data_IF_364666544880
#
_entry.id   IF_364666544880
#
_cell.length_a   1.000
_cell.length_b   1.000
_cell.length_c   1.000
_cell.angle_alpha   90.00
_cell.angle_beta   90.00
_cell.angle_gamma   90.00
#
_symmetry.space_group_name_H-M   'P 1'
#
loop_
_entity.id
_entity.type
_entity.pdbx_description
1 polymer ?
#
# COMPACT_ATOMS: atom_id res chain seq x y z
N UNK A 1 2.57 -6.82 -27.90
CA UNK A 1 3.66 -5.31 -27.12
C UNK A 1 2.44 -4.07 -27.32
N UNK A 2 2.08 -4.01 -28.04
CA UNK A 2 0.77 -2.64 -28.40
C UNK A 2 0.12 -2.31 -26.70
N UNK A 3 -0.63 -3.49 -26.87
CA UNK A 3 -1.41 -3.31 -25.40
C UNK A 3 -0.25 -2.53 -24.35
N UNK A 4 0.73 -3.02 -23.91
CA UNK A 4 1.85 -2.84 -22.59
C UNK A 4 2.25 -1.25 -23.03
N UNK A 5 2.47 -1.22 -24.60
CA UNK A 5 2.91 0.48 -24.79
C UNK A 5 2.08 0.81 -24.32
N UNK A 6 0.75 0.91 -24.46
CA UNK A 6 -0.88 2.10 -24.63
C UNK A 6 -0.83 2.36 -22.76
N UNK A 7 -1.01 0.67 -22.54
CA UNK A 7 -1.10 0.80 -20.81
C UNK A 7 -0.16 1.45 -19.91
N UNK A 8 1.39 1.06 -20.24
CA UNK A 8 1.84 2.46 -20.09
C UNK A 8 2.21 4.17 -20.47
N UNK A 9 1.56 4.34 -21.51
CA UNK A 9 1.36 5.96 -21.55
C UNK A 9 0.29 6.35 -20.87
N UNK A 10 -0.86 5.47 -21.06
CA UNK A 10 -2.06 5.79 -19.80
C UNK A 10 -1.92 6.21 -18.30
N UNK A 11 -1.21 4.64 -18.16
CA UNK A 11 -1.03 4.26 -16.43
C UNK A 11 0.06 5.64 -15.74
N UNK A 12 0.85 5.49 -16.52
CA UNK A 12 2.31 6.43 -16.13
C UNK A 12 2.05 8.26 -16.73
N UNK A 13 1.39 8.07 -17.86
CA UNK A 13 1.64 9.04 -18.80
C UNK A 13 -0.06 10.20 -17.32
N UNK A 14 -0.95 9.33 -16.72
CA UNK A 14 -1.63 10.43 -16.19
C UNK A 14 -1.06 10.20 -14.96
N UNK A 15 -0.32 9.06 -14.46
CA UNK A 15 0.14 9.31 -13.24
C UNK A 15 1.02 10.87 -13.23
N UNK A 16 1.97 11.21 -13.99
CA UNK A 16 2.66 11.69 -14.23
C UNK A 16 2.33 13.27 -14.21
N UNK A 17 0.84 13.39 -14.84
CA UNK A 17 0.20 14.47 -14.99
C UNK A 17 -0.83 14.61 -14.04
N UNK A 18 -1.29 13.45 -13.00
CA UNK A 18 -1.89 13.41 -12.19
C UNK A 18 -0.55 14.22 -10.81
N UNK A 19 0.91 13.89 -10.34
CA UNK A 19 2.04 13.76 -9.73
C UNK A 19 2.21 15.71 -9.71
N UNK A 20 2.13 16.30 -10.96
CA UNK A 20 2.06 17.44 -11.18
C UNK A 20 1.43 18.58 -10.47
N UNK A 21 -0.11 18.10 -10.48
CA UNK A 21 -1.60 18.64 -10.28
C UNK A 21 -1.84 18.59 -8.86
N UNK A 22 -1.04 17.11 -8.02
CA UNK A 22 -1.62 16.83 -7.16
C UNK A 22 -0.56 17.04 -6.08
N UNK A 23 -0.09 15.93 -6.15
CA UNK A 23 1.26 15.60 -5.01
C UNK A 23 1.84 14.31 -5.59
N UNK A 24 3.04 13.78 -5.28
CA UNK A 24 4.15 12.72 -5.46
C UNK A 24 2.82 11.38 -4.91
N UNK A 25 2.34 11.35 -3.50
CA UNK A 25 1.33 9.84 -3.46
C UNK A 25 0.16 9.70 -4.53
N UNK A 26 -0.41 10.51 -5.10
CA UNK A 26 -1.47 10.72 -6.63
C UNK A 26 -0.66 10.10 -7.61
N UNK A 27 0.42 10.49 -7.75
CA UNK A 27 1.53 10.14 -9.01
C UNK A 27 1.55 8.24 -8.79
N UNK A 28 1.94 7.99 -7.47
CA UNK A 28 2.30 6.79 -7.23
C UNK A 28 1.20 6.22 -7.54
N UNK A 29 0.13 6.47 -6.71
CA UNK A 29 -1.29 5.43 -6.01
C UNK A 29 -1.80 5.22 -7.89
N UNK A 30 -1.76 6.41 -8.91
CA UNK A 30 -2.38 6.36 -10.27
C UNK A 30 -1.49 5.26 -10.96
N UNK A 31 -0.21 5.43 -10.84
CA UNK A 31 0.92 4.24 -11.06
C UNK A 31 0.78 3.08 -11.38
N UNK A 32 0.04 2.92 -9.80
CA UNK A 32 -0.07 1.15 -9.32
C UNK A 32 -1.44 0.91 -10.14
N UNK A 33 -2.32 1.37 -10.54
CA UNK A 33 -3.15 0.86 -11.71
C UNK A 33 -2.56 0.65 -13.14
N UNK A 34 -1.66 0.63 -13.53
CA UNK A 34 -0.97 0.35 -15.05
C UNK A 34 -0.72 -1.11 -15.15
N UNK A 35 -1.40 -2.03 -14.25
CA UNK A 35 -1.30 -2.92 -14.93
C UNK A 35 -2.90 -3.69 -15.11
N UNK A 36 -3.88 -3.31 -14.88
CA UNK A 36 -5.35 -2.83 -14.89
C UNK A 36 -5.35 -2.51 -16.19
N UNK A 37 -4.77 -1.15 -16.47
CA UNK A 37 -4.90 -0.55 -17.75
C UNK A 37 -4.51 -1.26 -19.03
N UNK A 38 -3.53 -1.66 -18.84
CA UNK A 38 -2.93 -2.46 -19.60
C UNK A 38 -3.47 -3.98 -19.69
N UNK A 39 -4.38 -4.57 -19.10
CA UNK A 39 -5.35 -5.72 -19.23
C UNK A 39 -6.73 -5.27 -19.72
N UNK A 40 -7.13 -4.28 -19.71
CA UNK A 40 -8.33 -4.33 -20.40
C UNK A 40 -8.25 -3.34 -21.78
N UNK A 41 -6.73 -3.25 -21.72
CA UNK A 41 -6.36 -2.78 -23.60
C UNK A 41 -6.21 -3.68 -24.15
N UNK A 42 -5.25 -4.41 -23.45
CA UNK A 42 -4.93 -5.96 -24.00
C UNK A 42 -6.06 -7.28 -24.43
N UNK A 43 -7.29 -7.21 -23.30
CA UNK A 43 -8.60 -7.68 -23.29
C UNK A 43 -9.62 -6.97 -24.86
N UNK A 44 -9.67 -5.87 -24.18
CA UNK A 44 -10.09 -5.37 -25.74
C UNK A 44 -9.12 -5.63 -27.71
N UNK A 45 -7.98 -5.55 -28.01
CA UNK A 45 -7.23 -6.28 -29.11
C UNK A 45 -7.22 -7.35 -29.24
N UNK A 46 -7.37 -8.30 -28.19
CA UNK A 46 -6.91 -9.64 -28.25
C UNK A 46 -8.09 -10.63 -27.87
N UNK A 47 -9.24 -10.38 -26.88
CA UNK A 47 -10.12 -11.00 -26.26
C UNK A 47 -11.34 -10.70 -26.99
N UNK A 48 -11.81 -9.92 -27.96
CA UNK A 48 -12.41 -9.93 -29.34
C UNK A 48 -12.16 -10.97 -30.24
N UNK A 49 -11.46 -11.26 -30.58
CA UNK A 49 -10.87 -12.34 -31.98
C UNK A 49 -10.91 -13.35 -31.53
N UNK A 50 -12.39 -14.23 -30.60
CA UNK A 50 -12.49 -15.36 -30.06
C UNK A 50 -12.56 -16.56 -31.89
N UNK A 51 -12.50 -16.00 -32.10
CA UNK A 51 -12.64 -17.61 -33.20
C UNK A 51 -11.46 -18.35 -34.27
N UNK A 52 -10.03 -17.24 -34.51
CA UNK A 52 -8.95 -18.16 -34.53
C UNK A 52 -7.61 -18.14 -33.53
N UNK A 53 -7.61 -18.04 -32.37
CA UNK A 53 -5.90 -17.75 -31.70
C UNK A 53 -6.57 -18.20 -30.42
N UNK A 54 -7.19 -19.24 -30.08
CA UNK A 54 -7.73 -19.11 -28.58
C UNK A 54 -6.67 -19.33 -27.39
N UNK A 55 -5.17 -19.56 -28.26
CA UNK A 55 -4.18 -20.35 -27.27
C UNK A 55 -2.72 -18.82 -27.21
N UNK A 56 -2.66 -18.20 -28.28
CA UNK A 56 -1.99 -16.77 -28.35
C UNK A 56 -2.24 -15.74 -27.85
N UNK A 57 -3.82 -15.56 -28.15
CA UNK A 57 -3.95 -14.60 -27.09
C UNK A 57 -3.87 -14.10 -25.87
N UNK A 58 -4.31 -14.97 -25.57
CA UNK A 58 -4.23 -14.87 -24.03
C UNK A 58 -2.92 -15.19 -23.21
N UNK A 59 -2.17 -15.82 -23.84
CA UNK A 59 -0.75 -15.52 -23.33
C UNK A 59 -0.36 -14.14 -23.58
N UNK A 60 -0.37 -13.69 -24.62
CA UNK A 60 -0.08 -12.37 -24.83
C UNK A 60 -0.52 -11.06 -23.57
N UNK A 61 -1.93 -11.33 -23.50
CA UNK A 61 -2.67 -10.34 -22.54
C UNK A 61 -2.22 -10.59 -21.31
N UNK A 62 -1.64 -12.21 -20.60
CA UNK A 62 -1.80 -12.38 -19.23
C UNK A 62 0.67 -11.67 -19.27
N UNK A 63 1.52 -11.96 -20.12
CA UNK A 63 2.87 -11.41 -20.47
C UNK A 63 2.88 -10.07 -20.21
N UNK A 64 1.68 -9.02 -21.29
CA UNK A 64 2.08 -7.96 -21.57
C UNK A 64 1.58 -7.25 -19.88
N UNK A 65 0.31 -7.98 -19.34
CA UNK A 65 0.04 -7.16 -18.26
C UNK A 65 1.17 -7.75 -16.41
N UNK A 66 2.25 -8.67 -16.78
CA UNK A 66 3.04 -8.90 -15.64
C UNK A 66 4.52 -8.02 -16.19
N UNK A 67 4.47 -8.04 -17.67
CA UNK A 67 5.78 -6.94 -18.13
C UNK A 67 4.86 -5.40 -17.30
N UNK A 68 3.77 -4.99 -17.49
CA UNK A 68 3.20 -3.86 -16.43
C UNK A 68 3.64 -3.80 -15.41
N UNK A 69 3.21 -4.78 -14.59
CA UNK A 69 3.54 -4.92 -13.22
C UNK A 69 4.98 -4.63 -12.96
N UNK A 70 5.47 -5.47 -13.47
CA UNK A 70 7.67 -5.11 -13.52
C UNK A 70 7.81 -3.45 -13.41
N UNK A 71 6.84 -2.82 -14.47
CA UNK A 71 7.59 -1.59 -15.22
C UNK A 71 6.32 -0.74 -13.99
N UNK A 72 5.35 -0.77 -13.28
CA UNK A 72 4.43 -0.22 -12.49
C UNK A 72 5.95 -0.53 -11.02
N UNK A 73 6.69 -1.60 -10.49
CA UNK A 73 7.03 -1.84 -9.18
C UNK A 73 8.56 -1.12 -9.17
N UNK A 74 8.75 -1.42 -10.38
CA UNK A 74 10.28 -0.33 -10.97
C UNK A 74 10.10 1.37 -10.78
N UNK A 75 8.93 1.53 -11.41
CA UNK A 75 7.96 3.04 -11.16
C UNK A 75 8.20 3.29 -9.89
N UNK A 76 6.85 2.91 -9.12
CA UNK A 76 6.68 3.33 -8.02
C UNK A 76 8.18 3.43 -6.66
N UNK A 77 8.96 1.95 -6.99
CA UNK A 77 10.56 2.13 -5.80
C UNK A 77 11.23 3.22 -6.47
N UNK A 78 11.56 3.66 -7.37
CA UNK A 78 11.94 4.99 -7.80
C UNK A 78 11.65 5.99 -7.87
N UNK A 79 10.36 6.00 -7.83
CA UNK A 79 9.67 7.76 -7.64
C UNK A 79 9.02 8.08 -6.45
N UNK A 80 8.83 6.76 -5.49
CA UNK A 80 8.27 6.88 -4.05
C UNK A 80 9.66 6.80 -2.94
N UNK A 81 10.48 6.64 -3.57
CA UNK A 81 12.12 6.90 -2.46
C UNK A 81 11.99 8.32 -2.04
N UNK A 82 11.96 7.94 -0.21
CA UNK A 82 11.46 9.15 0.24
C UNK A 82 10.69 10.14 -0.09
N UNK A 83 9.46 10.10 -0.67
CA UNK A 83 9.12 10.90 -1.31
C UNK A 83 7.32 11.29 -0.99
N UNK A 84 7.18 10.29 0.37
CA UNK A 84 5.41 10.37 1.05
C UNK A 84 5.34 10.69 2.50
N UNK A 85 4.91 11.74 2.61
CA UNK A 85 4.61 12.13 4.40
C UNK A 85 3.98 10.59 5.24
N UNK A 86 3.91 11.11 6.32
CA UNK A 86 3.91 9.93 7.27
C UNK A 86 2.34 9.85 6.84
N UNK A 87 1.49 10.77 7.12
CA UNK A 87 0.11 10.24 6.59
C UNK A 87 -0.15 9.73 5.21
N UNK A 88 0.67 9.91 3.98
CA UNK A 88 0.22 9.26 2.74
C UNK A 88 1.08 7.74 2.99
N UNK A 89 2.47 7.73 3.09
CA UNK A 89 2.71 6.62 3.27
C UNK A 89 2.20 5.08 3.58
N UNK A 90 1.31 5.51 4.78
CA UNK A 90 0.22 4.66 5.11
C UNK A 90 -0.25 3.82 4.23
N UNK A 91 -1.24 4.59 3.79
CA UNK A 91 -2.21 4.63 2.35
C UNK A 91 -1.84 4.19 1.42
N UNK A 92 -0.72 4.81 0.40
CA UNK A 92 0.10 4.48 -0.79
C UNK A 92 0.61 2.95 -0.56
N UNK A 93 1.53 2.66 0.71
CA UNK A 93 1.94 1.08 1.05
C UNK A 93 0.86 0.49 1.18
N UNK A 94 -0.43 0.40 2.26
CA UNK A 94 -1.41 -0.72 1.74
C UNK A 94 -1.88 -1.25 0.60
N UNK A 95 -1.79 -0.15 -0.17
CA UNK A 95 -2.50 -0.08 -1.87
C UNK A 95 -1.71 -1.12 -2.19
N UNK A 96 -0.09 -0.28 -2.53
CA UNK A 96 0.69 -1.01 -3.40
C UNK A 96 0.75 -2.44 -2.50
N UNK A 97 0.28 -2.88 -1.92
CA UNK A 97 0.23 -4.55 -1.63
C UNK A 97 -0.78 -5.07 -2.14
N UNK A 98 -2.07 -4.46 -2.11
CA UNK A 98 -3.43 -4.96 -2.84
C UNK A 98 -3.02 -4.99 -4.43
N UNK A 99 -2.75 -3.48 -4.88
CA UNK A 99 -1.92 -4.12 -6.40
C UNK A 99 -1.38 -4.79 -6.95
N UNK A 100 -0.22 -5.15 -6.19
CA UNK A 100 0.42 -6.07 -6.65
C UNK A 100 -0.03 -7.42 -6.53
N UNK A 101 -0.78 -7.75 -5.53
CA UNK A 101 -1.92 -9.20 -5.98
C UNK A 101 -2.63 -9.32 -7.15
N UNK A 102 -3.25 -8.15 -7.34
CA UNK A 102 -4.06 -7.92 -8.22
C UNK A 102 -3.45 -8.07 -9.59
N UNK A 103 -2.51 -7.59 -9.72
CA UNK A 103 -1.66 -7.08 -11.18
C UNK A 103 -0.89 -9.03 -11.04
N UNK A 104 -0.79 -9.49 -10.66
CA UNK A 104 -0.34 -11.24 -10.32
C UNK A 104 -1.67 -11.47 -10.87
N UNK A 105 -2.60 -11.51 -10.12
CA UNK A 105 -4.02 -12.17 -10.29
C UNK A 105 -4.50 -11.82 -11.85
N UNK A 106 -4.25 -10.56 -12.55
CA UNK A 106 -4.33 -10.38 -13.54
C UNK A 106 -3.72 -10.76 -14.65
N UNK A 107 -2.74 -11.07 -14.65
CA UNK A 107 -1.62 -11.90 -15.30
C UNK A 107 -1.41 -13.30 -15.39
N UNK A 108 -2.35 -13.45 -14.49
CA UNK A 108 -2.77 -14.95 -14.05
C UNK A 108 -3.77 -15.72 -14.92
N UNK A 109 -4.80 -14.65 -14.82
CA UNK A 109 -6.05 -14.80 -15.05
C UNK A 109 -5.68 -15.23 -16.99
N UNK A 110 -4.79 -14.91 -17.02
CA UNK A 110 -4.65 -15.01 -18.81
C UNK A 110 -3.99 -15.85 -18.91
N UNK A 111 -2.87 -16.01 -18.21
CA UNK A 111 -1.95 -16.94 -18.39
C UNK A 111 -1.11 -17.43 -16.96
N UNK A 112 -2.17 -19.07 -16.73
CA UNK A 112 -1.94 -18.98 -15.13
C UNK A 112 -0.77 -19.71 -14.76
N UNK A 113 0.62 -19.86 -15.84
CA UNK A 113 2.37 -20.00 -15.48
C UNK A 113 2.62 -19.41 -15.09
N UNK A 114 2.15 -17.47 -15.27
CA UNK A 114 2.55 -16.54 -14.48
C UNK A 114 2.85 -16.95 -13.27
N UNK A 115 1.85 -16.99 -12.42
CA UNK A 115 0.96 -17.09 -11.16
C UNK A 115 2.67 -17.62 -9.99
N UNK A 116 3.37 -18.79 -10.58
CA UNK A 116 4.77 -18.97 -9.71
C UNK A 116 5.95 -17.96 -9.82
N UNK A 117 5.79 -17.22 -11.27
CA UNK A 117 6.79 -16.27 -11.09
C UNK A 117 6.29 -14.66 -10.45
N UNK A 118 5.09 -14.77 -10.42
CA UNK A 118 3.84 -13.56 -10.00
C UNK A 118 4.19 -13.96 -8.19
N UNK A 119 4.11 -15.05 -7.86
CA UNK A 119 4.88 -15.31 -6.73
C UNK A 119 5.90 -15.29 -5.84
N UNK A 120 7.14 -15.66 -6.83
CA UNK A 120 8.26 -15.45 -6.59
C UNK A 120 8.63 -13.87 -6.35
N UNK A 121 8.05 -13.18 -7.05
CA UNK A 121 8.23 -11.53 -7.04
C UNK A 121 7.70 -11.17 -6.01
N UNK A 122 6.26 -11.39 -6.07
CA UNK A 122 5.64 -10.76 -4.23
C UNK A 122 6.97 -11.54 -3.18
N UNK A 123 7.32 -12.74 -3.22
CA UNK A 123 8.37 -12.80 -2.08
C UNK A 123 9.31 -12.01 -1.68
N UNK A 124 10.40 -11.66 -3.13
CA UNK A 124 11.34 -10.84 -2.74
C UNK A 124 11.03 -10.00 -2.43
N UNK A 125 9.83 -8.99 -3.38
CA UNK A 125 9.30 -7.49 -2.58
C UNK A 125 9.07 -7.70 -1.24
N UNK A 126 8.63 -8.80 -0.29
CA UNK A 126 8.08 -8.99 1.31
C UNK A 126 9.49 -8.85 1.26
N UNK A 127 10.65 -9.93 0.90
CA UNK A 127 12.00 -9.77 1.72
C UNK A 127 12.85 -8.78 1.27
N UNK A 128 12.66 -7.88 0.78
CA UNK A 128 13.19 -6.38 0.70
C UNK A 128 12.35 -5.58 1.62
N UNK A 129 11.28 -5.31 1.35
CA UNK A 129 10.06 -4.60 2.27
C UNK A 129 10.81 -4.65 3.59
N UNK A 130 11.19 -6.14 4.54
CA UNK A 130 11.61 -6.19 5.68
C UNK A 130 13.27 -5.62 5.89
N UNK A 131 13.72 -5.28 4.95
CA UNK A 131 15.09 -4.77 5.25
C UNK A 131 14.91 -2.90 5.50
N UNK A 132 13.80 -2.58 4.52
CA UNK A 132 13.76 -1.36 4.14
C UNK A 132 12.07 -0.62 4.27
N UNK A 133 11.68 -1.10 5.49
CA UNK A 133 10.50 -0.91 5.52
C UNK A 133 10.36 0.99 5.40
N UNK A 134 10.77 1.78 5.59
CA UNK A 134 10.11 3.32 5.50
C UNK A 134 11.29 3.55 4.15
N UNK A 135 11.72 2.85 3.15
CA UNK A 135 12.26 3.29 2.00
C UNK A 135 11.20 4.62 0.90
N UNK A 136 10.57 4.61 1.13
CA UNK A 136 9.22 5.46 0.88
C UNK A 136 9.01 6.90 1.36
N UNK A 137 9.00 6.58 3.05
CA UNK A 137 9.18 7.63 3.78
C UNK A 137 9.98 9.04 3.90
N UNK A 138 9.16 10.09 3.42
CA UNK A 138 10.15 11.02 3.58
C UNK A 138 9.83 11.78 5.04
N UNK A 139 10.85 10.94 6.53
CA UNK A 139 10.84 11.49 7.73
C UNK A 139 12.32 11.84 7.89
N UNK A 140 12.54 12.64 8.62
CA UNK A 140 13.95 12.75 9.49
C UNK A 140 14.29 12.34 11.12
N UNK A 141 15.30 11.81 11.22
CA UNK A 141 15.69 11.47 12.20
C UNK A 141 14.79 12.66 13.82
N UNK A 142 14.06 12.13 14.69
CA UNK A 142 13.72 13.50 15.03
C UNK A 142 14.99 13.64 16.48
N UNK A 143 14.73 15.41 16.30
CA UNK A 143 16.10 16.10 17.23
C UNK A 143 15.32 16.75 18.69
N UNK A 144 15.79 16.48 19.68
CA UNK A 144 15.34 17.55 21.14
C UNK A 144 14.25 16.14 22.20
N UNK A 145 13.85 16.84 22.44
CA UNK A 145 12.60 16.06 23.47
C UNK A 145 11.77 15.10 23.07
N UNK A 146 11.26 14.81 21.48
CA UNK A 146 10.63 13.51 20.93
C UNK A 146 11.77 12.46 20.63
N UNK A 147 13.25 12.51 20.33
CA UNK A 147 14.13 11.49 20.19
C UNK A 147 14.38 11.27 21.58
N UNK A 148 14.95 12.25 22.12
CA UNK A 148 14.86 11.53 23.75
C UNK A 148 13.87 11.05 24.26
N UNK A 149 12.68 11.21 24.54
CA UNK A 149 11.92 10.36 24.78
C UNK A 149 12.28 8.95 24.20
N UNK A 150 12.13 8.52 22.84
CA UNK A 150 11.86 7.56 22.46
C UNK A 150 13.29 6.86 22.30
N UNK A 151 14.11 7.53 22.35
CA UNK A 151 15.29 6.91 22.92
C UNK A 151 15.48 5.96 24.27
N UNK A 152 14.83 6.99 25.13
CA UNK A 152 14.39 6.46 26.32
C UNK A 152 13.69 5.12 26.56
N UNK A 153 13.09 5.05 25.68
CA UNK A 153 11.89 3.40 25.52
C UNK A 153 12.51 2.74 24.82
N UNK A 154 13.45 2.75 23.91
CA UNK A 154 14.40 1.46 22.80
C UNK A 154 13.74 1.55 21.90
N UNK A 155 13.60 2.51 21.44
CA UNK A 155 13.19 3.16 19.78
C UNK A 155 13.71 4.19 19.25
N UNK A 156 13.86 3.91 17.91
CA UNK A 156 14.46 5.10 16.89
C UNK A 156 13.10 5.75 16.76
N UNK A 157 13.58 7.32 16.28
CA UNK A 157 12.36 8.13 16.43
C UNK A 157 12.67 8.80 14.26
N UNK A 158 11.89 8.70 14.11
CA UNK A 158 11.44 8.97 12.59
C UNK A 158 10.40 10.37 13.09
N UNK A 159 10.55 11.64 12.35
CA UNK A 159 8.95 12.55 11.85
C UNK A 159 9.18 13.26 10.88
N UNK A 160 8.13 13.90 10.61
CA UNK A 160 7.90 14.84 9.77
C UNK A 160 7.59 16.13 10.08
N UNK A 161 6.95 17.44 9.47
CA UNK A 161 6.72 18.62 9.59
C UNK A 161 5.13 18.80 9.34
N UNK A 162 4.70 18.28 9.25
CA UNK A 162 3.04 18.31 8.75
C UNK A 162 1.92 17.32 9.08
N UNK A 163 2.25 15.86 8.84
CA UNK A 163 1.37 14.83 9.08
C UNK A 163 0.96 14.68 10.40
N UNK A 164 -0.36 14.60 10.73
CA UNK A 164 -1.15 14.08 11.89
C UNK A 164 -1.09 12.86 12.86
N UNK A 165 -0.88 11.48 11.57
CA UNK A 165 -0.28 10.30 12.04
C UNK A 165 0.88 10.04 12.89
N UNK A 166 0.92 9.14 13.67
CA UNK A 166 1.42 8.31 14.82
C UNK A 166 1.41 6.90 14.77
N UNK A 167 2.56 6.29 14.70
CA UNK A 167 2.28 4.69 14.70
C UNK A 167 3.79 4.31 15.03
N UNK A 168 4.25 2.63 15.40
CA UNK A 168 4.90 1.75 15.56
C UNK A 168 5.25 1.40 14.39
N UNK A 169 6.58 1.13 14.02
CA UNK A 169 6.50 -0.06 13.30
C UNK A 169 8.38 -0.55 13.31
N UNK A 170 8.06 -1.93 14.53
CA UNK A 170 9.42 -2.70 14.21
C UNK A 170 9.84 -1.67 15.53
N UNK A 171 11.60 -1.16 15.55
CA UNK A 171 12.39 -0.51 16.82
C UNK A 171 11.89 1.09 15.89
N UNK A 172 10.75 1.53 15.11
CA UNK A 172 10.68 3.07 15.04
C UNK A 172 9.66 3.73 15.25
N UNK A 173 9.73 4.34 16.08
CA UNK A 173 8.59 5.29 16.12
C UNK A 173 8.24 6.17 14.84
N UNK A 174 7.50 6.07 14.13
CA UNK A 174 6.95 7.17 13.68
C UNK A 174 5.51 8.63 13.70
N UNK A 175 6.54 9.78 14.14
CA UNK A 175 5.52 10.59 14.66
C UNK A 175 5.31 12.16 13.85
N UNK A 176 4.19 12.40 13.82
CA UNK A 176 3.52 13.52 12.68
C UNK A 176 3.80 14.70 13.18
N UNK A 177 4.48 15.49 12.67
CA UNK A 177 5.25 16.82 13.21
C UNK A 177 3.97 17.86 13.64
N UNK A 178 2.97 17.76 13.08
CA UNK A 178 2.07 18.53 13.91
C UNK A 178 1.33 17.76 15.27
N UNK A 179 1.45 16.57 15.59
CA UNK A 179 1.14 16.09 16.75
C UNK A 179 1.94 16.74 17.85
N UNK A 180 3.51 16.63 17.10
CA UNK A 180 4.24 17.06 18.39
C UNK A 180 4.02 18.74 18.83
N UNK A 181 3.18 19.41 17.75
CA UNK A 181 3.03 20.71 17.94
C UNK A 181 1.84 21.03 18.66
N UNK A 182 0.70 20.38 18.12
CA UNK A 182 -0.42 21.03 18.19
C UNK A 182 -1.49 19.89 19.39
N UNK A 183 -0.80 18.60 19.90
CA UNK A 183 -1.61 17.63 20.58
C UNK A 183 -0.41 17.89 21.59
N UNK A 184 -1.18 18.29 23.14
CA UNK A 184 -0.86 18.41 23.94
C UNK A 184 -0.15 17.21 25.00
N UNK A 185 -0.87 15.95 24.75
CA UNK A 185 -0.72 14.68 25.61
C UNK A 185 0.08 13.80 24.76
N UNK A 186 1.40 14.20 23.63
CA UNK A 186 2.05 13.43 22.40
C UNK A 186 3.19 13.07 23.37
N UNK A 187 3.35 13.21 24.62
CA UNK A 187 4.34 12.60 25.14
C UNK A 187 3.77 11.26 25.78
N UNK A 188 2.56 11.68 26.75
CA UNK A 188 1.71 10.12 27.01
C UNK A 188 1.28 9.22 25.33
N UNK A 189 0.95 9.93 24.67
CA UNK A 189 0.41 9.30 23.36
C UNK A 189 1.66 7.98 23.11
N UNK A 190 3.37 8.78 23.08
CA UNK A 190 4.19 8.06 22.42
C UNK A 190 4.40 7.30 23.32
N UNK A 191 4.36 6.75 24.68
CA UNK A 191 4.77 6.01 25.91
C UNK A 191 3.33 4.88 25.51
N UNK A 192 2.41 5.47 25.02
CA UNK A 192 0.92 4.56 25.10
C UNK A 192 1.60 3.37 23.91
N UNK A 193 1.89 4.44 22.85
CA UNK A 193 2.34 3.00 21.21
C UNK A 193 3.51 2.13 21.96
N UNK A 194 4.53 2.87 22.78
CA UNK A 194 5.67 1.96 22.81
C UNK A 194 5.38 0.95 23.32
N UNK A 195 4.18 0.80 24.27
CA UNK A 195 3.83 0.02 25.08
C UNK A 195 2.70 -1.07 24.74
N UNK A 196 2.28 -1.03 23.43
CA UNK A 196 1.61 -2.06 22.50
C UNK A 196 2.54 -2.96 22.21
N UNK A 197 1.62 -3.81 22.18
CA UNK A 197 2.04 -5.40 21.54
C UNK A 197 2.61 -5.57 20.32
N UNK A 198 3.57 -5.99 19.78
CA UNK A 198 4.03 -5.88 18.27
C UNK A 198 2.71 -6.80 17.59
N UNK A 199 2.81 -6.36 16.16
CA UNK A 199 2.37 -7.82 15.46
C UNK A 199 2.64 -8.62 15.71
N UNK A 200 2.54 -9.90 15.73
CA UNK A 200 3.48 -11.14 16.39
C UNK A 200 3.64 -11.96 14.39
N UNK A 201 4.22 -12.46 14.48
CA UNK A 201 5.10 -13.10 12.86
C UNK A 201 3.27 -13.23 12.04
N UNK A 202 2.67 -14.31 12.73
CA UNK A 202 1.74 -15.44 12.04
C UNK A 202 0.65 -13.95 11.95
N UNK A 203 0.16 -12.98 12.21
CA UNK A 203 -0.68 -11.69 11.89
C UNK A 203 0.03 -11.28 10.53
N UNK A 204 1.23 -10.46 10.56
CA UNK A 204 2.22 -10.07 9.48
C UNK A 204 1.68 -10.93 8.68
N UNK A 205 2.24 -12.35 8.31
CA UNK A 205 2.35 -13.37 7.16
C UNK A 205 1.10 -13.62 6.95
N UNK A 206 0.00 -13.66 7.82
CA UNK A 206 -1.58 -13.41 7.31
C UNK A 206 -2.04 -12.40 6.60
N UNK A 207 -2.11 -10.93 6.88
CA UNK A 207 -1.88 -9.66 6.13
C UNK A 207 -1.42 -9.63 4.84
N UNK A 208 0.38 -10.65 4.74
CA UNK A 208 0.56 -10.48 3.39
C UNK A 208 0.14 -11.70 2.55
N UNK A 209 -0.42 -12.96 3.34
CA UNK A 209 -1.25 -13.74 2.72
C UNK A 209 -3.08 -13.42 1.91
N UNK A 210 -3.23 -12.19 2.64
CA UNK A 210 -4.55 -11.74 2.42
C UNK A 210 -4.55 -10.87 1.50
N UNK A 211 -3.44 -10.03 0.92
CA UNK A 211 -2.86 -9.51 -0.30
C UNK A 211 -3.05 -10.47 -1.46
N UNK A 212 -2.76 -11.81 -1.04
CA UNK A 212 -2.33 -12.78 -2.28
C UNK A 212 -3.80 -13.81 -2.78
N UNK A 213 -5.10 -13.13 -2.50
CA UNK A 213 -6.19 -13.53 -2.41
C UNK A 213 -6.93 -13.27 -3.98
N UNK A 214 -6.44 -12.09 -4.44
CA UNK A 214 -6.93 -11.99 -5.84
C UNK A 214 -6.40 -13.22 -6.87
N UNK A 215 -5.18 -14.01 -6.35
CA UNK A 215 -4.70 -14.95 -7.38
C UNK A 215 -5.51 -16.13 -7.42
N UNK A 216 -6.17 -16.95 -6.65
CA UNK A 216 -7.19 -17.86 -7.04
C UNK A 216 -8.10 -17.78 -7.12
N UNK A 217 -8.59 -16.37 -7.18
CA UNK A 217 -10.00 -15.72 -8.22
C UNK A 217 -9.59 -15.89 -9.67
N UNK A 218 -8.58 -14.83 -9.46
CA UNK A 218 -8.12 -14.80 -11.01
C UNK A 218 -7.82 -16.15 -12.09
N UNK A 219 -7.24 -16.57 -11.21
CA UNK A 219 -7.21 -18.24 -12.16
C UNK A 219 -8.47 -18.72 -12.22
N UNK A 220 -8.99 -18.97 -11.14
CA UNK A 220 -10.78 -20.04 -11.57
C UNK A 220 -11.93 -19.01 -12.39
N UNK A 221 -11.54 -17.82 -12.70
CA UNK A 221 -12.39 -16.87 -13.70
C UNK A 221 -11.57 -17.22 -14.42
N UNK A 222 -10.57 -17.05 -15.51
CA UNK A 222 -9.85 -17.15 -16.52
C UNK A 222 -9.90 -15.71 -16.77
N UNK A 223 -9.62 -14.94 -18.24
CA UNK A 223 -9.72 -14.12 -18.89
C UNK A 223 -10.69 -13.35 -19.09
N UNK A 224 -10.45 -12.04 -18.82
CA UNK A 224 -11.66 -11.24 -19.89
C UNK A 224 -12.41 -10.23 -18.98
N UNK A 225 -12.86 -8.69 -18.97
CA UNK A 225 -13.40 -7.78 -18.73
C UNK A 225 -13.90 -8.34 -17.49
N UNK A 226 -14.39 -9.41 -17.10
CA UNK A 226 -16.07 -9.51 -16.06
C UNK A 226 -14.83 -10.09 -14.61
N UNK A 227 -13.55 -10.48 -15.07
CA UNK A 227 -12.49 -10.89 -14.63
C UNK A 227 -12.04 -9.74 -13.79
N UNK A 228 -11.38 -9.05 -14.82
CA UNK A 228 -10.79 -7.13 -14.78
C UNK A 228 -11.67 -6.48 -13.69
N UNK A 229 -13.17 -6.35 -13.62
CA UNK A 229 -13.82 -5.81 -12.65
C UNK A 229 -14.28 -6.77 -11.19
N UNK A 230 -13.80 -7.79 -11.40
CA UNK A 230 -14.03 -8.70 -9.99
C UNK A 230 -12.94 -7.98 -9.63
N UNK A 231 -11.51 -8.84 -9.76
CA UNK A 231 -10.57 -8.19 -9.22
C UNK A 231 -10.06 -6.98 -8.78
N UNK A 232 -10.56 -6.30 -9.85
CA UNK A 232 -10.68 -4.61 -9.35
C UNK A 232 -11.51 -4.07 -8.23
N UNK A 233 -12.71 -4.74 -8.33
CA UNK A 233 -13.83 -4.71 -7.54
C UNK A 233 -13.25 -5.46 -5.98
N UNK A 234 -12.68 -6.01 -5.70
CA UNK A 234 -11.64 -7.18 -4.57
C UNK A 234 -10.58 -5.71 -4.43
N UNK A 235 -9.91 -4.86 -4.96
CA UNK A 235 -9.11 -4.06 -4.33
C UNK A 235 -9.57 -3.41 -3.10
N UNK A 236 -10.94 -2.74 -3.38
CA UNK A 236 -12.06 -2.06 -2.00
C UNK A 236 -11.51 -2.70 -0.76
N UNK A 237 -12.10 -3.76 -0.74
CA UNK A 237 -12.64 -4.36 0.45
C UNK A 237 -10.75 -4.77 1.11
N UNK A 238 -10.25 -5.30 0.62
CA UNK A 238 -8.77 -5.97 0.81
C UNK A 238 -7.93 -4.67 1.43
N UNK A 239 -8.30 -3.52 0.61
CA UNK A 239 -7.47 -2.46 1.08
C UNK A 239 -8.19 -2.12 2.43
N UNK A 240 -8.83 -1.89 2.73
CA UNK A 240 -9.77 -1.52 3.59
C UNK A 240 -9.44 -2.78 4.87
N UNK A 241 -10.05 -4.03 4.30
CA UNK A 241 -9.60 -5.09 6.05
C UNK A 241 -8.42 -5.09 6.68
N UNK A 242 -7.66 -4.76 5.86
CA UNK A 242 -6.17 -4.64 6.54
C UNK A 242 -5.94 -3.94 7.66
N UNK A 243 -5.96 -2.40 7.99
CA UNK A 243 -6.23 -1.45 8.45
C UNK A 243 -7.24 -1.67 9.39
N UNK A 244 -8.52 -2.07 8.95
CA UNK A 244 -9.62 -2.60 10.07
C UNK A 244 -8.84 -3.61 10.78
N UNK A 245 -8.72 -4.52 10.67
CA UNK A 245 -8.04 -5.47 11.80
C UNK A 245 -7.01 -5.29 12.40
N UNK A 246 -5.80 -4.08 11.67
CA UNK A 246 -5.06 -3.17 12.51
C UNK A 246 -5.75 -2.09 13.91
N UNK A 247 -6.38 -1.68 13.35
CA UNK A 247 -7.18 -0.99 14.69
C UNK A 247 -8.10 -1.31 15.41
N UNK A 248 -8.80 -2.60 15.00
CA UNK A 248 -9.57 -3.42 16.19
C UNK A 248 -8.69 -4.51 17.24
N UNK A 249 -7.60 -4.50 16.36
CA UNK A 249 -6.46 -5.82 17.62
C UNK A 249 -5.95 -4.55 18.48
N UNK A 250 -5.31 -3.22 17.95
CA UNK A 250 -5.16 -2.06 18.93
C UNK A 250 -5.89 -1.75 19.93
N UNK A 251 -7.05 -1.39 19.73
CA UNK A 251 -8.11 -1.05 20.09
C UNK A 251 -8.24 -2.38 21.57
N UNK A 252 -8.12 -3.63 21.27
CA UNK A 252 -8.22 -4.83 22.23
C UNK A 252 -6.88 -4.75 23.12
N UNK A 253 -6.14 -4.06 22.56
CA UNK A 253 -4.73 -4.22 23.37
C UNK A 253 -3.96 -2.81 24.25
N UNK A 254 -5.42 -2.43 24.30
CA UNK A 254 -5.09 -0.58 24.71
C UNK A 254 -5.13 -0.93 26.30
N UNK A 255 -4.09 -0.68 27.34
CA UNK A 255 -4.31 -0.93 28.23
C UNK A 255 -5.05 0.20 29.01
N UNK A 256 -5.98 0.37 30.24
CA UNK A 256 -6.89 0.99 30.38
C UNK A 256 -6.32 2.44 30.96
N UNK A 257 -5.22 2.73 31.11
CA UNK A 257 -4.90 4.22 31.42
C UNK A 257 -4.23 4.84 30.40
N UNK A 258 -4.12 3.93 29.12
CA UNK A 258 -3.65 4.56 27.68
C UNK A 258 -5.19 5.06 26.81
N UNK A 259 -6.01 4.20 27.19
CA UNK A 259 -7.80 4.45 26.67
C UNK A 259 -7.88 6.14 26.71
N UNK A 260 -7.78 6.49 27.30
CA UNK A 260 -8.16 8.42 27.16
C UNK A 260 -7.39 9.05 26.43
N UNK A 261 -6.09 9.16 26.25
CA UNK A 261 -5.08 9.38 25.44
C UNK A 261 -5.67 9.29 24.01
N UNK A 262 -5.71 8.13 23.47
CA UNK A 262 -5.98 7.58 22.51
C UNK A 262 -7.08 8.01 21.64
N UNK A 263 -8.34 8.12 22.74
CA UNK A 263 -9.65 9.03 22.17
C UNK A 263 -9.86 9.88 22.17
N UNK A 264 -8.32 10.96 22.64
CA UNK A 264 -8.64 12.83 22.94
C UNK A 264 -7.72 12.32 21.76
N UNK A 265 -6.52 11.57 21.24
CA UNK A 265 -6.09 11.90 20.11
C UNK A 265 -6.77 11.29 18.82
N UNK A 266 -7.57 10.10 18.76
CA UNK A 266 -8.83 10.09 17.82
C UNK A 266 -9.50 11.43 17.25
N UNK A 267 -10.34 12.30 18.57
CA UNK A 267 -10.97 13.35 18.69
C UNK A 267 -9.99 14.66 17.93
N UNK A 268 -8.65 14.60 18.46
CA UNK A 268 -7.64 16.05 17.69
C UNK A 268 -7.84 15.28 16.16
N UNK A 269 -7.05 14.00 15.65
CA UNK A 269 -6.76 13.64 14.57
C UNK A 269 -7.99 14.05 13.49
N UNK A 270 -9.53 13.67 14.36
CA UNK A 270 -11.05 13.69 13.42
C UNK A 270 -10.61 15.06 12.61
N UNK A 271 -10.72 16.22 13.88
CA UNK A 271 -10.76 17.43 13.90
C UNK A 271 -9.86 18.56 12.82
N UNK A 272 -8.59 18.16 13.00
CA UNK A 272 -7.69 18.46 12.29
C UNK A 272 -6.92 18.26 11.10
N UNK A 273 -7.73 17.09 10.72
CA UNK A 273 -7.56 16.44 9.05
C UNK A 273 -8.04 17.54 8.31
N UNK A 274 -7.68 17.49 7.13
CA UNK A 274 -7.96 17.79 5.63
C UNK A 274 -9.22 16.92 5.02
N UNK A 275 -10.13 16.87 4.73
CA UNK A 275 -11.22 16.28 4.53
C UNK A 275 -10.93 14.94 3.71
N UNK A 276 -9.31 14.89 2.65
CA UNK A 276 -9.21 13.99 1.77
C UNK A 276 -8.19 13.06 1.67
N UNK A 277 -7.73 12.75 3.19
CA UNK A 277 -7.18 11.52 3.42
C UNK A 277 -7.95 10.27 3.99
N UNK A 278 -7.33 9.37 4.08
CA UNK A 278 -7.96 7.99 4.52
C UNK A 278 -8.51 7.84 5.82
N UNK A 279 -9.20 7.49 6.82
CA UNK A 279 -9.73 7.14 8.13
C UNK A 279 -8.86 5.83 8.48
N UNK A 280 -7.62 6.06 8.39
CA UNK A 280 -7.06 4.95 9.18
C UNK A 280 -6.14 5.63 10.23
N UNK A 281 -6.80 6.17 11.05
CA UNK A 281 -5.79 6.12 12.44
C UNK A 281 -5.66 4.75 13.01
N UNK A 282 -4.07 4.71 12.81
CA UNK A 282 -3.48 3.34 13.25
C UNK A 282 -3.44 4.15 15.19
N UNK A 283 -4.67 3.64 15.71
CA UNK A 283 -4.28 3.44 16.89
C UNK A 283 -3.70 2.05 16.98
#
# INVERSE_FOLDING_TARGET
MIALALGLIVGVGTALMLGKLKDRAHEITLALYTPVFTYLIADGFYGGQRILEEQLGGGMIGLQTFLALLATIAYAQFRGRKSLTIDEYLSTSALFWVMLGTGIALSSSALPALALPGLMLYAIIVLLSERDPLGWLKAGPCSGEPGELAKSLGFECLADRESLSVYRIKRHLVLGGRVLSDFPRWRELVKCLAELPEAGKTLRAFGYALNLLPIPVGIAMGEGMFTALVLTGLVLPLYFVGPIIAVKRTKANIQEGCRGVMEEYREFFRKNRKREKLDVVID
#
